data_IF_998847407579
#
_entry.id   IF_998847407579
#
_cell.length_a   1.000
_cell.length_b   1.000
_cell.length_c   1.000
_cell.angle_alpha   90.00
_cell.angle_beta   90.00
_cell.angle_gamma   90.00
#
_symmetry.space_group_name_H-M   'P 1'
#
loop_
_entity.id
_entity.type
_entity.pdbx_description
1 polymer ?
#
# COMPACT_ATOMS: atom_id res chain seq x y z
N UNK A 1 -3.62 -18.96 14.78
CA UNK A 1 -3.24 -17.27 14.37
C UNK A 1 -2.95 -17.07 12.92
N UNK A 2 -3.84 -16.01 12.25
CA UNK A 2 -3.89 -15.79 11.11
C UNK A 2 -2.90 -14.68 10.71
N UNK A 3 -1.92 -14.69 9.71
CA UNK A 3 -0.58 -14.16 9.27
C UNK A 3 -1.30 -12.48 8.01
N UNK A 4 -1.51 -11.96 8.35
CA UNK A 4 -1.38 -10.52 7.50
C UNK A 4 -0.38 -9.86 7.30
N UNK A 5 0.27 -9.56 5.77
CA UNK A 5 1.53 -8.92 5.21
C UNK A 5 0.76 -7.41 4.93
N UNK A 6 1.02 -6.27 5.18
CA UNK A 6 0.67 -5.26 4.45
C UNK A 6 2.05 -5.09 4.06
N UNK A 7 1.85 -5.04 2.40
CA UNK A 7 3.12 -4.63 1.87
C UNK A 7 3.02 -2.95 1.10
N UNK A 8 3.69 -1.92 1.58
CA UNK A 8 3.03 -0.85 0.82
C UNK A 8 4.41 0.57 1.34
N UNK A 9 4.68 1.72 1.29
CA UNK A 9 5.04 2.49 0.51
C UNK A 9 5.18 3.54 2.08
N UNK A 10 5.48 4.76 1.94
CA UNK A 10 5.56 5.72 2.94
C UNK A 10 4.13 6.12 3.95
N UNK A 11 3.12 5.54 3.51
CA UNK A 11 1.89 5.84 4.09
C UNK A 11 1.75 4.32 4.97
N UNK A 12 2.43 3.14 4.65
CA UNK A 12 2.34 2.27 5.78
C UNK A 12 3.47 2.29 6.06
N UNK A 13 4.59 2.74 6.05
CA UNK A 13 5.62 2.97 7.05
C UNK A 13 5.39 4.32 8.08
N UNK A 14 4.22 4.99 7.94
CA UNK A 14 3.93 6.17 8.24
C UNK A 14 4.23 7.31 8.62
N UNK A 15 5.08 7.90 7.67
CA UNK A 15 5.74 8.73 7.41
C UNK A 15 4.52 10.25 7.93
N UNK A 16 5.39 11.19 8.41
CA UNK A 16 4.73 12.38 9.32
C UNK A 16 5.31 13.25 8.31
N UNK A 17 4.30 14.20 7.54
CA UNK A 17 4.84 15.62 7.04
C UNK A 17 4.91 16.92 7.79
N UNK A 18 4.68 16.70 9.00
CA UNK A 18 4.76 17.34 10.21
C UNK A 18 6.07 17.96 10.59
N UNK A 19 6.83 16.58 10.76
CA UNK A 19 7.97 16.68 11.42
C UNK A 19 9.00 16.02 10.83
N UNK A 20 8.45 15.75 9.49
CA UNK A 20 9.76 14.82 8.37
C UNK A 20 10.10 13.75 8.95
N UNK A 21 8.96 13.18 10.00
CA UNK A 21 9.53 11.95 10.90
C UNK A 21 8.63 10.67 10.39
N UNK A 22 8.37 10.10 11.67
CA UNK A 22 7.56 8.94 11.35
C UNK A 22 6.65 9.30 12.75
N UNK A 23 4.71 8.77 12.28
CA UNK A 23 4.20 8.06 13.51
C UNK A 23 4.32 7.68 14.45
N UNK A 24 3.71 7.80 15.84
CA UNK A 24 4.17 7.14 16.74
C UNK A 24 3.09 5.76 16.19
N UNK A 25 3.78 4.80 16.81
CA UNK A 25 3.10 3.17 16.35
C UNK A 25 1.99 3.18 16.21
N UNK A 26 1.76 3.50 17.20
CA UNK A 26 -0.02 3.50 17.57
C UNK A 26 -0.98 4.19 16.53
N UNK A 27 -0.75 5.09 15.56
CA UNK A 27 -1.16 5.59 14.78
C UNK A 27 -1.02 5.32 13.70
N UNK A 28 0.32 4.41 13.47
CA UNK A 28 0.26 3.78 11.63
C UNK A 28 -1.04 2.66 11.66
N UNK A 29 -1.53 3.26 10.32
CA UNK A 29 -2.90 2.14 9.97
C UNK A 29 -2.52 0.62 10.59
N UNK A 30 -1.25 0.09 9.90
CA UNK A 30 -1.56 -1.64 9.87
C UNK A 30 -0.87 -1.35 11.73
N UNK A 31 -1.15 -1.12 12.41
CA UNK A 31 -0.79 -1.04 14.22
C UNK A 31 -2.40 -0.75 14.54
N UNK A 32 -3.08 0.02 14.25
CA UNK A 32 -4.54 0.07 14.13
C UNK A 32 -4.91 -1.12 13.75
N UNK A 33 -4.85 -1.34 12.83
CA UNK A 33 -5.29 -3.03 12.32
C UNK A 33 -5.55 -3.60 13.19
N UNK A 34 -3.96 -3.99 13.46
CA UNK A 34 -3.67 -5.04 14.28
C UNK A 34 -4.28 -5.19 16.04
N UNK A 35 -4.66 -3.86 16.28
CA UNK A 35 -5.69 -3.44 17.48
C UNK A 35 -6.75 -3.82 17.26
N UNK A 36 -7.16 -3.75 16.10
CA UNK A 36 -8.42 -3.67 15.75
C UNK A 36 -8.85 -5.45 15.75
N UNK A 37 -7.95 -6.11 15.25
CA UNK A 37 -8.10 -7.76 14.85
C UNK A 37 -8.19 -8.42 15.98
N UNK A 38 -6.92 -8.54 16.86
CA UNK A 38 -6.57 -8.75 18.13
C UNK A 38 -5.56 -9.24 18.08
N UNK A 39 -5.27 -10.22 18.98
CA UNK A 39 -4.33 -11.60 18.97
C UNK A 39 -4.48 -12.31 18.51
N UNK A 40 -5.34 -12.89 17.83
CA UNK A 40 -5.50 -13.86 17.57
C UNK A 40 -5.20 -13.93 15.50
N UNK A 41 -4.77 -12.84 15.19
CA UNK A 41 -3.95 -12.07 13.51
C UNK A 41 -2.94 -11.19 14.32
N UNK A 42 -2.34 -11.55 13.19
CA UNK A 42 -0.50 -10.93 13.35
C UNK A 42 -0.35 -10.31 12.19
N UNK A 43 -0.47 -8.93 12.10
CA UNK A 43 -0.41 -8.18 10.99
C UNK A 43 1.31 -7.75 10.95
N UNK A 44 1.54 -7.63 10.07
CA UNK A 44 3.04 -7.54 9.63
C UNK A 44 3.29 -6.29 8.93
N UNK A 45 3.93 -5.13 9.55
CA UNK A 45 3.92 -4.14 8.20
C UNK A 45 5.30 -3.58 7.35
N UNK A 46 5.30 -3.95 6.48
CA UNK A 46 6.14 -4.17 5.52
C UNK A 46 6.01 -2.86 4.78
N UNK A 47 6.22 -1.28 5.27
CA UNK A 47 6.32 -0.39 4.63
C UNK A 47 7.93 0.86 4.09
N UNK A 48 8.01 0.69 3.09
CA UNK A 48 9.54 1.35 2.66
C UNK A 48 9.25 2.79 1.97
N UNK A 49 9.58 3.59 2.31
CA UNK A 49 9.24 5.17 1.80
C UNK A 49 9.65 5.03 0.26
N UNK A 50 9.13 5.84 -0.63
CA UNK A 50 9.09 5.71 -2.01
C UNK A 50 9.18 4.04 -2.46
N UNK A 51 8.75 3.30 -2.05
CA UNK A 51 8.35 1.93 -3.07
C UNK A 51 7.58 2.35 -3.60
N UNK A 52 7.92 1.63 -5.07
CA UNK A 52 6.81 1.53 -6.24
C UNK A 52 6.16 0.23 -6.41
N UNK A 53 5.46 0.01 -7.30
CA UNK A 53 4.55 -0.91 -7.07
C UNK A 53 5.68 -2.02 -7.96
N UNK A 54 6.35 -1.39 -9.30
CA UNK A 54 6.91 -2.37 -10.10
C UNK A 54 8.10 -1.65 -11.06
N UNK A 55 8.13 -0.47 -10.51
CA UNK A 55 9.67 0.22 -11.57
C UNK A 55 10.16 0.71 -10.87
N UNK A 56 11.48 1.06 -11.57
CA UNK A 56 12.93 0.90 -10.74
C UNK A 56 13.16 2.69 -10.58
N UNK A 57 13.15 3.05 -9.26
CA UNK A 57 13.93 4.72 -8.50
C UNK A 57 15.31 4.41 -8.31
N UNK A 58 16.47 5.18 -9.87
CA UNK A 58 17.58 5.29 -9.91
C UNK A 58 17.70 6.45 -9.10
N UNK A 59 17.64 7.17 -8.59
CA UNK A 59 17.91 8.12 -7.53
C UNK A 59 17.70 7.55 -6.59
N UNK A 60 17.17 6.41 -5.81
CA UNK A 60 16.91 5.77 -4.90
C UNK A 60 18.44 4.95 -3.87
N UNK A 61 18.98 5.69 -2.36
CA UNK A 61 19.66 4.82 -1.40
C UNK A 61 19.62 3.15 -1.60
N UNK A 62 18.15 2.58 -2.15
CA UNK A 62 17.70 1.44 -1.53
C UNK A 62 16.55 1.13 -2.65
N UNK A 63 16.52 -0.50 -2.86
CA UNK A 63 15.75 -0.84 -3.72
C UNK A 63 14.32 -0.38 -3.37
N UNK A 64 13.47 0.10 -4.55
CA UNK A 64 12.38 1.39 -4.15
C UNK A 64 11.30 0.15 -5.14
N UNK A 65 11.75 -1.08 -5.69
CA UNK A 65 10.90 -1.52 -6.91
C UNK A 65 10.16 -3.01 -6.32
N UNK A 66 9.15 -2.37 -5.88
CA UNK A 66 8.22 -3.47 -5.14
C UNK A 66 8.02 -4.46 -5.37
N UNK A 67 8.25 -4.76 -6.97
CA UNK A 67 8.19 -6.25 -7.86
C UNK A 67 9.26 -7.30 -7.31
N UNK A 68 10.82 -6.53 -7.44
CA UNK A 68 12.01 -6.90 -7.06
C UNK A 68 11.66 -7.25 -5.63
N UNK A 69 11.28 -6.92 -5.10
CA UNK A 69 11.47 -7.00 -3.43
C UNK A 69 11.10 -8.30 -3.07
N UNK A 70 9.60 -7.96 -3.52
CA UNK A 70 8.16 -8.89 -2.72
C UNK A 70 8.45 -10.34 -2.96
N UNK A 71 9.23 -11.00 -3.70
CA UNK A 71 9.38 -12.70 -3.48
C UNK A 71 10.09 -12.59 -2.44
N UNK A 72 11.28 -12.18 -1.82
CA UNK A 72 11.92 -11.92 -0.85
C UNK A 72 11.50 -11.78 0.53
N UNK A 73 10.22 -10.90 0.81
CA UNK A 73 9.40 -10.39 1.64
C UNK A 73 8.09 -11.85 1.96
N UNK A 74 7.80 -12.23 1.00
CA UNK A 74 6.80 -13.29 0.95
C UNK A 74 7.27 -14.77 1.64
N UNK A 75 8.40 -14.99 1.13
CA UNK A 75 9.35 -16.29 1.41
C UNK A 75 9.71 -15.98 3.12
N UNK A 76 10.21 -14.52 3.17
CA UNK A 76 10.50 -14.51 4.78
C UNK A 76 9.70 -14.53 5.52
N UNK A 77 8.48 -14.23 5.15
CA UNK A 77 6.85 -13.76 6.33
C UNK A 77 6.16 -15.33 6.23
N UNK A 78 6.10 -16.40 5.31
CA UNK A 78 5.07 -17.21 5.23
C UNK A 78 5.40 -17.91 6.32
N UNK A 79 4.61 -18.62 6.63
CA UNK A 79 2.82 -18.88 6.04
C UNK A 79 2.28 -17.13 5.82
N UNK A 80 1.68 -16.98 4.82
CA UNK A 80 0.55 -15.73 4.99
C UNK A 80 -0.88 -16.34 4.28
N UNK A 81 -1.78 -15.79 4.95
CA UNK A 81 -3.41 -15.89 5.01
C UNK A 81 -3.48 -14.60 3.88
N UNK A 82 -3.39 -13.29 4.08
CA UNK A 82 -3.37 -11.95 3.75
C UNK A 82 -2.31 -11.58 3.33
N UNK A 83 -2.50 -10.80 1.94
CA UNK A 83 -1.41 -10.07 1.11
C UNK A 83 -2.60 -8.83 1.33
N UNK A 84 -2.20 -7.50 2.01
CA UNK A 84 -2.27 -6.46 1.74
C UNK A 84 -1.85 -5.69 1.29
N UNK A 85 -2.27 -5.01 -0.78
CA UNK A 85 -1.09 -3.75 -1.26
C UNK A 85 -1.60 -2.95 -1.14
N UNK A 86 -1.14 -1.52 -0.93
CA UNK A 86 -1.13 -0.04 -0.67
C UNK A 86 -0.18 0.55 -1.16
N UNK A 87 -0.17 0.57 -2.46
CA UNK A 87 0.89 1.31 -3.36
C UNK A 87 0.57 1.86 -4.67
N UNK A 88 0.89 3.12 -5.36
CA UNK A 88 0.55 3.71 -6.02
C UNK A 88 1.27 5.19 -6.15
N UNK A 89 1.27 5.43 -4.98
CA UNK A 89 1.69 6.95 -4.49
C UNK A 89 2.75 7.59 -5.81
N UNK A 90 3.88 6.71 -5.04
CA UNK A 90 5.35 6.86 -5.79
C UNK A 90 5.51 6.57 -7.40
N UNK A 91 4.57 5.87 -8.11
CA UNK A 91 4.72 5.38 -9.41
C UNK A 91 3.63 6.77 -10.06
N UNK A 92 3.33 7.96 -9.67
CA UNK A 92 3.02 9.09 -9.86
C UNK A 92 3.63 10.41 -10.39
N UNK A 93 5.07 9.80 -9.58
CA UNK A 93 6.20 10.47 -10.14
C UNK A 93 6.48 10.43 -11.77
N UNK A 94 6.65 11.61 -12.39
CA UNK A 94 6.75 11.13 -13.94
C UNK A 94 8.06 11.27 -14.35
N UNK A 95 8.88 10.70 -13.71
CA UNK A 95 10.68 10.03 -13.29
C UNK A 95 10.23 8.62 -13.07
N UNK A 96 8.97 8.46 -12.56
CA UNK A 96 9.39 6.61 -12.28
C UNK A 96 8.50 6.16 -13.44
N UNK A 97 7.05 6.48 -13.39
CA UNK A 97 6.13 6.52 -14.56
C UNK A 97 5.20 7.32 -14.69
N UNK A 98 4.55 8.39 -13.72
CA UNK A 98 3.78 9.62 -13.82
C UNK A 98 2.34 8.65 -14.49
N UNK A 99 2.04 7.91 -14.35
CA UNK A 99 0.32 7.45 -14.34
C UNK A 99 -0.53 6.26 -13.60
N UNK A 100 -1.61 6.60 -13.20
CA UNK A 100 -2.35 5.64 -12.49
C UNK A 100 -2.72 4.57 -13.58
N UNK A 101 -2.87 4.11 -14.86
CA UNK A 101 -2.68 3.19 -15.69
C UNK A 101 -1.30 1.94 -15.43
N UNK A 102 -0.12 3.03 -15.27
CA UNK A 102 1.23 2.37 -15.09
C UNK A 102 0.94 1.47 -13.96
N UNK A 103 0.78 2.00 -12.21
CA UNK A 103 0.54 1.77 -11.32
C UNK A 103 -0.41 0.62 -11.18
N UNK A 104 -1.07 0.74 -12.12
CA UNK A 104 -2.42 -0.43 -12.25
C UNK A 104 -1.94 -1.72 -12.29
N UNK A 105 -1.03 -1.67 -13.88
CA UNK A 105 0.12 -2.68 -14.34
C UNK A 105 1.01 -3.14 -13.46
N UNK A 106 1.87 -2.12 -12.51
CA UNK A 106 2.36 -2.31 -11.39
C UNK A 106 1.73 -3.83 -10.38
N UNK A 107 0.68 -2.62 -9.98
CA UNK A 107 0.24 -3.93 -9.06
C UNK A 107 -0.59 -5.15 -9.66
N UNK A 108 -1.17 -5.34 -10.72
CA UNK A 108 -1.28 -6.45 -11.91
C UNK A 108 -0.13 -7.79 -11.51
N UNK A 109 1.19 -6.49 -11.46
CA UNK A 109 2.79 -7.54 -11.72
C UNK A 109 2.86 -7.95 -10.31
N UNK A 110 2.29 -7.44 -8.86
CA UNK A 110 2.54 -7.81 -7.55
C UNK A 110 1.44 -9.14 -7.08
N UNK A 111 0.44 -9.01 -7.93
CA UNK A 111 -0.59 -9.85 -7.28
C UNK A 111 -0.25 -11.05 -8.00
N UNK A 112 0.04 -11.25 -9.31
CA UNK A 112 0.81 -12.41 -10.15
C UNK A 112 2.06 -12.97 -9.36
N UNK A 113 2.90 -12.08 -8.99
CA UNK A 113 4.20 -12.60 -8.24
C UNK A 113 3.49 -13.63 -7.06
N UNK A 114 2.37 -12.85 -6.16
CA UNK A 114 2.01 -13.55 -4.95
C UNK A 114 1.27 -15.06 -5.63
N UNK A 115 0.61 -15.12 -6.65
CA UNK A 115 0.23 -16.38 -7.05
C UNK A 115 0.80 -17.68 -7.63
N UNK A 116 1.77 -16.97 -7.72
CA UNK A 116 3.12 -17.78 -8.77
C UNK A 116 3.84 -17.77 -8.04
N UNK A 117 4.26 -17.69 -6.75
CA UNK A 117 5.30 -17.79 -5.48
C UNK A 117 5.07 -19.24 -5.31
N UNK A 118 6.70 -19.67 -4.73
CA UNK A 118 6.97 -21.23 -4.78
C UNK A 118 7.09 -21.01 -3.27
N UNK A 119 5.70 -21.43 -2.40
CA UNK A 119 5.68 -21.49 -1.09
C UNK A 119 6.69 -21.79 0.02
N UNK A 120 7.32 -21.89 0.76
CA UNK A 120 8.34 -22.65 1.42
C UNK A 120 7.24 -24.08 2.43
N UNK A 121 6.30 -23.96 2.09
CA UNK A 121 5.35 -24.17 3.36
C UNK A 121 4.31 -25.40 2.28
N UNK A 122 3.30 -26.33 2.67
CA UNK A 122 3.04 -27.28 2.03
C UNK A 122 1.73 -26.90 2.11
N UNK A 123 1.49 -25.69 2.07
CA UNK A 123 -0.02 -25.27 2.19
C UNK A 123 -0.38 -25.02 0.25
N UNK A 124 -1.77 -26.09 -0.12
CA UNK A 124 -1.74 -25.75 -1.45
C UNK A 124 -2.37 -24.78 -2.28
N UNK A 125 -2.97 -23.59 -1.00
CA UNK A 125 -3.28 -22.54 -1.28
C UNK A 125 -2.74 -21.19 -0.92
N UNK A 126 -2.56 -20.34 -2.15
CA UNK A 126 -1.34 -19.03 -1.98
C UNK A 126 -2.17 -17.84 -0.66
N UNK A 127 -1.79 -16.93 0.19
CA UNK A 127 -2.59 -15.92 0.51
C UNK A 127 -3.80 -15.19 -0.13
N UNK A 128 -4.75 -14.73 0.03
CA UNK A 128 -5.66 -13.79 -0.28
C UNK A 128 -4.88 -12.48 0.13
N UNK A 129 -5.46 -12.18 -1.52
CA UNK A 129 -4.97 -10.37 -2.09
C UNK A 129 -5.97 -9.20 -1.57
N UNK A 130 -5.49 -8.23 -0.82
CA UNK A 130 -6.87 -6.90 -0.83
C UNK A 130 -5.65 -6.26 -1.58
N UNK A 131 -6.03 -5.59 -2.82
CA UNK A 131 -5.71 -4.23 -3.35
C UNK A 131 -6.09 -2.79 -2.86
N UNK A 132 -5.51 -2.45 -1.72
CA UNK A 132 -5.90 -0.99 -1.74
C UNK A 132 -5.50 0.19 -2.77
N UNK A 133 -6.49 0.74 -2.90
CA UNK A 133 -6.36 2.02 -3.43
C UNK A 133 -5.87 3.29 -2.76
N UNK A 134 -4.37 3.87 -2.60
CA UNK A 134 -3.96 5.02 -1.45
C UNK A 134 -4.78 5.98 -1.94
N UNK A 135 -5.08 7.07 -0.96
CA UNK A 135 -5.88 8.45 -1.12
C UNK A 135 -4.82 9.16 -2.07
N UNK A 136 -6.08 9.83 -3.47
CA UNK A 136 -5.23 10.57 -3.87
C UNK A 136 -4.63 12.14 -3.22
N UNK A 137 -3.32 12.14 -4.01
CA UNK A 137 -2.57 13.32 -3.99
C UNK A 137 -3.53 14.34 -4.05
N UNK A 138 -3.24 15.35 -3.08
CA UNK A 138 -3.79 16.67 -3.78
C UNK A 138 -2.66 18.20 -3.71
N UNK A 139 -3.31 19.18 -4.25
CA UNK A 139 -2.59 20.32 -4.09
C UNK A 139 -1.34 20.75 -2.81
N UNK A 140 -0.23 21.40 -2.71
CA UNK A 140 0.29 21.58 -1.67
C UNK A 140 1.19 22.88 -2.33
N UNK A 141 1.74 23.46 -1.30
CA UNK A 141 2.65 24.81 -1.25
C UNK A 141 4.35 24.58 -1.24
N UNK A 142 4.58 23.05 -0.87
CA UNK A 142 5.67 22.62 -1.09
C UNK A 142 6.38 22.50 -2.09
N UNK A 143 7.43 23.49 -2.84
CA UNK A 143 7.91 23.56 -4.50
C UNK A 143 8.34 22.11 -5.05
N UNK A 144 9.16 21.31 -3.84
CA UNK A 144 9.82 20.28 -4.10
C UNK A 144 8.98 18.98 -4.03
N UNK A 145 7.81 19.06 -3.57
CA UNK A 145 7.19 17.78 -3.76
C UNK A 145 6.02 18.02 -5.07
N UNK A 146 5.54 19.49 -4.98
CA UNK A 146 4.92 19.76 -6.10
C UNK A 146 5.22 19.29 -7.79
N UNK A 147 6.52 19.97 -7.98
CA UNK A 147 7.57 19.31 -8.95
C UNK A 147 7.68 18.43 -9.04
N UNK A 148 7.69 17.21 -8.03
CA UNK A 148 8.22 16.12 -7.99
C UNK A 148 6.61 14.50 -8.09
N UNK A 149 6.02 15.30 -8.15
CA UNK A 149 4.42 14.80 -8.18
C UNK A 149 3.89 15.61 -9.08
N UNK A 150 4.64 16.42 -10.51
CA UNK A 150 3.83 16.94 -11.06
C UNK A 150 2.96 16.13 -12.33
N UNK A 151 1.41 16.71 -12.31
CA UNK A 151 0.72 15.75 -12.98
C UNK A 151 -0.58 14.96 -12.06
N UNK A 152 0.32 14.34 -10.91
CA UNK A 152 0.07 13.45 -9.76
C UNK A 152 -1.16 13.37 -9.61
N UNK A 153 -1.56 14.51 -9.09
CA UNK A 153 -2.68 15.03 -8.63
C UNK A 153 -4.31 14.10 -9.34
N UNK A 154 -4.48 14.65 -10.50
CA UNK A 154 -5.47 14.00 -11.66
C UNK A 154 -5.29 12.75 -11.77
N UNK A 155 -3.66 11.77 -12.40
CA UNK A 155 -3.61 10.68 -11.77
C UNK A 155 -4.47 9.92 -11.22
N UNK A 156 -3.77 10.43 -9.37
CA UNK A 156 -3.96 9.70 -8.41
C UNK A 156 -5.56 9.53 -8.37
N UNK A 157 -5.88 10.65 -8.62
CA UNK A 157 -7.41 10.76 -8.55
C UNK A 157 -8.50 9.77 -9.40
N UNK A 158 -7.71 8.86 -10.39
CA UNK A 158 -7.80 7.48 -10.85
C UNK A 158 -7.73 6.15 -10.56
N UNK A 159 -6.52 6.50 -9.71
CA UNK A 159 -6.23 5.10 -8.93
C UNK A 159 -7.41 4.09 -8.68
N UNK A 160 -8.61 4.65 -7.40
CA UNK A 160 -9.34 3.74 -7.32
C UNK A 160 -10.16 2.94 -8.43
N UNK A 161 -10.56 3.45 -9.01
CA UNK A 161 -11.52 2.82 -10.36
C UNK A 161 -10.65 2.13 -10.91
N UNK A 162 -9.10 2.41 -11.57
CA UNK A 162 -8.52 1.50 -12.02
C UNK A 162 -8.29 0.10 -11.15
N UNK A 163 -7.89 0.37 -9.95
CA UNK A 163 -7.55 -0.95 -8.74
C UNK A 163 -9.16 -2.08 -8.69
N UNK A 164 -9.94 -1.06 -8.47
CA UNK A 164 -11.26 -1.39 -8.35
C UNK A 164 -11.83 -2.62 -9.44
N UNK A 165 -11.81 -1.88 -10.86
CA UNK A 165 -11.83 -3.03 -12.51
C UNK A 165 -10.95 -4.16 -11.87
N UNK A 166 -9.57 -3.63 -11.65
CA UNK A 166 -8.79 -4.37 -11.78
C UNK A 166 -8.39 -6.06 -10.59
N UNK A 167 -8.89 -5.78 -9.30
CA UNK A 167 -9.28 -6.56 -8.40
C UNK A 167 -10.69 -7.28 -8.86
N UNK A 168 -11.56 -6.84 -9.44
CA UNK A 168 -12.53 -7.85 -9.95
C UNK A 168 -11.85 -8.72 -11.08
N UNK A 169 -11.27 -7.87 -11.97
CA UNK A 169 -10.92 -8.96 -13.23
C UNK A 169 -10.03 -9.97 -12.46
N UNK A 170 -8.88 -10.08 -11.07
CA UNK A 170 -8.15 -11.03 -10.62
C UNK A 170 -8.55 -11.53 -9.27
N UNK A 171 -10.05 -11.49 -9.36
CA UNK A 171 -10.47 -11.89 -7.84
C UNK A 171 -9.65 -11.80 -6.99
N UNK A 172 -9.81 -10.33 -6.94
CA UNK A 172 -9.12 -10.17 -5.28
C UNK A 172 -9.83 -8.94 -4.61
N UNK A 173 -9.96 -8.67 -3.48
CA UNK A 173 -10.13 -7.63 -2.28
C UNK A 173 -10.07 -6.32 -2.99
N UNK A 174 -11.23 -5.47 -2.41
CA UNK A 174 -10.62 -4.08 -3.14
C UNK A 174 -11.21 -3.07 -1.80
N UNK A 175 -10.21 -1.98 -1.51
CA UNK A 175 -10.80 -1.18 -0.69
C UNK A 175 -10.00 0.46 -1.07
N UNK A 176 -10.56 1.18 -0.90
CA UNK A 176 -10.44 2.76 -1.67
C UNK A 176 -10.21 3.35 -0.15
N UNK A 177 -8.67 3.64 -0.07
CA UNK A 177 -8.75 4.39 1.31
C UNK A 177 -9.01 5.65 1.37
N UNK A 178 -9.06 6.36 0.18
CA UNK A 178 -9.87 7.72 -0.49
C UNK A 178 -11.08 7.81 0.09
N UNK A 179 -12.08 6.72 0.27
CA UNK A 179 -13.00 6.74 1.12
C UNK A 179 -13.22 7.25 2.43
N UNK A 180 -11.94 6.75 3.31
CA UNK A 180 -12.50 7.23 4.68
C UNK A 180 -11.09 8.25 5.33
N UNK A 181 -10.04 8.67 3.87
CA UNK A 181 -8.55 9.56 4.48
C UNK A 181 -8.35 10.42 3.55
N UNK A 182 -7.46 11.15 3.39
CA UNK A 182 -6.90 12.66 2.68
C UNK A 182 -5.56 12.29 3.08
N UNK A 183 -5.13 12.92 1.77
CA UNK A 183 -3.88 13.61 2.23
C UNK A 183 -3.32 15.05 2.64
N UNK A 184 -2.34 15.02 3.43
CA UNK A 184 -2.26 16.22 3.66
C UNK A 184 -1.87 17.54 2.66
N UNK A 185 -2.24 18.80 2.91
CA UNK A 185 -1.65 19.29 2.04
C UNK A 185 -0.10 20.01 2.47
N UNK A 186 0.59 19.88 3.53
CA UNK A 186 1.80 20.36 3.88
C UNK A 186 2.81 19.32 2.79
N UNK A 187 2.91 18.29 2.21
CA UNK A 187 3.13 18.02 0.91
C UNK A 187 2.54 17.59 -0.01
N UNK A 188 1.19 17.18 0.28
CA UNK A 188 0.62 16.87 -0.96
C UNK A 188 0.64 15.16 -1.07
N UNK A 189 1.38 14.42 -0.38
CA UNK A 189 0.92 12.89 -0.65
C UNK A 189 0.98 11.66 0.50
N UNK A 190 1.46 12.54 1.94
CA UNK A 190 1.70 11.91 2.79
C UNK A 190 0.17 12.37 3.89
N UNK A 191 -0.36 11.25 5.27
CA UNK A 191 -1.16 11.54 5.56
C UNK A 191 -0.88 12.18 6.87
N UNK A 192 -2.02 12.58 8.12
CA UNK A 192 -2.10 13.21 9.01
C UNK A 192 -2.00 12.05 9.82
N UNK A 193 -2.25 11.86 11.29
CA UNK A 193 -2.55 10.96 12.34
C UNK A 193 -3.64 10.76 12.41
N UNK A 194 -4.84 11.25 12.04
CA UNK A 194 -6.35 10.80 12.29
C UNK A 194 -6.32 10.14 10.94
N UNK A 195 -5.89 10.47 9.49
CA UNK A 195 -6.14 10.23 8.51
C UNK A 195 -5.44 8.71 8.26
N UNK A 196 -4.21 8.03 8.64
CA UNK A 196 -3.86 7.44 9.25
C UNK A 196 -4.49 6.13 9.91
N UNK A 197 -4.95 7.03 10.99
CA UNK A 197 -5.93 5.96 12.01
C UNK A 197 -7.20 5.66 11.22
N UNK A 198 -7.69 6.21 10.33
CA UNK A 198 -8.87 6.17 9.87
C UNK A 198 -8.84 4.87 8.47
N UNK A 199 -7.65 4.62 7.96
CA UNK A 199 -7.17 3.75 6.87
C UNK A 199 -7.83 2.28 7.75
N UNK A 200 -6.77 2.62 8.99
CA UNK A 200 -6.41 1.05 9.68
C UNK A 200 -7.76 0.61 10.19
N UNK A 201 -8.77 1.74 10.47
CA UNK A 201 -10.01 1.25 10.98
C UNK A 201 -11.00 0.85 10.06
N UNK A 202 -10.79 1.70 8.32
CA UNK A 202 -11.91 1.06 7.73
C UNK A 202 -11.59 -0.04 6.82
N UNK A 203 -10.00 -0.62 6.97
CA UNK A 203 -9.48 -2.02 6.55
C UNK A 203 -10.16 -2.89 7.35
N UNK A 204 -10.62 -2.82 9.09
CA UNK A 204 -11.05 -3.99 10.05
C UNK A 204 -11.68 -5.12 9.50
N UNK A 205 -13.10 -4.31 9.06
CA UNK A 205 -14.16 -5.08 8.35
C UNK A 205 -14.11 -5.99 7.58
N UNK A 206 -13.13 -5.46 6.32
CA UNK A 206 -12.88 -6.06 4.91
C UNK A 206 -11.89 -7.51 5.13
N UNK A 207 -11.11 -6.49 6.09
CA UNK A 207 -9.50 -7.94 6.66
C UNK A 207 -10.46 -9.26 7.24
N UNK A 208 -11.62 -8.69 8.24
CA UNK A 208 -12.34 -9.55 8.84
C UNK A 208 -12.97 -10.83 8.23
N UNK A 209 -13.73 -10.28 7.17
CA UNK A 209 -14.36 -10.55 5.78
C UNK A 209 -13.38 -11.73 5.32
N UNK A 210 -12.66 -11.25 4.72
CA UNK A 210 -11.29 -12.15 4.02
C UNK A 210 -10.59 -13.26 4.77
N UNK A 211 -10.30 -12.89 6.15
CA UNK A 211 -9.99 -14.06 7.15
C UNK A 211 -10.89 -15.28 7.36
N UNK A 212 -12.47 -14.91 6.91
CA UNK A 212 -13.46 -15.65 7.95
C UNK A 212 -13.34 -15.68 9.41
N UNK A 213 -13.36 -14.20 9.98
CA UNK A 213 -13.35 -14.11 11.46
C UNK A 213 -14.79 -13.13 11.80
#
# INVERSE_FOLDING_TARGET
>A
MKTVLCYGDSLTWGYDAADAGRHALSDRWPSVLQQALGPDVNVIAEGLNGRTTAYDDHLADCDRNGARVLPTVLHSHAPLDLVVFMLGSNDMKPVIHGTAFGAAKGIERLVKLVRHHDWPTETEEGPEILIVSPPPLCETADSDFAAMFAGGVEESAMLASLYRDLADELDCGFFDAGSVARTTPLDGVHLDADNTRAIGRGLEPVVRMMLGL
#
